data_IF_739481926710
#
_entry.id   IF_739481926710
#
_cell.length_a   1.000
_cell.length_b   1.000
_cell.length_c   1.000
_cell.angle_alpha   90.00
_cell.angle_beta   90.00
_cell.angle_gamma   90.00
#
_symmetry.space_group_name_H-M   'P 1'
#
loop_
_entity.id
_entity.type
_entity.pdbx_description
1 polymer ?
#
# COMPACT_ATOMS: atom_id res chain seq x y z
N UNK A 1 37.68 11.93 -16.06
CA UNK A 1 37.76 13.01 -14.79
C UNK A 1 36.25 12.61 -14.23
N UNK A 2 36.70 11.74 -12.89
CA UNK A 2 35.31 11.20 -12.32
C UNK A 2 35.09 12.18 -11.02
N UNK A 3 33.56 13.03 -11.65
CA UNK A 3 33.29 13.62 -10.78
C UNK A 3 31.79 12.39 -9.65
N UNK A 4 33.32 12.82 -8.50
CA UNK A 4 32.35 12.52 -6.93
C UNK A 4 31.36 13.23 -6.78
N UNK A 5 29.97 13.12 -7.29
CA UNK A 5 28.97 13.15 -6.76
C UNK A 5 28.43 12.49 -5.19
N UNK A 6 29.50 13.33 -3.96
CA UNK A 6 29.44 12.51 -2.85
C UNK A 6 28.23 13.91 -2.30
N UNK A 7 27.01 13.95 -2.62
CA UNK A 7 26.52 14.87 -1.54
C UNK A 7 25.75 14.13 -0.63
N UNK A 8 26.05 14.22 0.27
CA UNK A 8 25.29 13.83 1.85
C UNK A 8 24.27 14.86 2.06
N UNK A 9 23.65 15.13 1.45
CA UNK A 9 22.08 15.60 1.72
C UNK A 9 22.26 15.68 3.22
N UNK A 10 21.84 17.06 3.84
CA UNK A 10 21.56 16.90 5.14
C UNK A 10 20.29 16.72 5.54
N UNK A 11 19.72 15.98 6.48
CA UNK A 11 18.73 16.06 7.29
C UNK A 11 18.07 16.99 7.87
N UNK A 12 16.86 17.19 7.72
CA UNK A 12 15.63 17.67 8.17
C UNK A 12 16.20 17.94 9.69
N UNK A 13 16.50 19.28 10.36
CA UNK A 13 17.12 19.29 11.81
C UNK A 13 16.08 18.85 13.28
N UNK A 14 14.67 18.75 12.50
CA UNK A 14 14.01 18.12 13.09
C UNK A 14 13.64 16.87 13.48
N UNK A 15 14.32 15.96 12.93
CA UNK A 15 15.19 14.64 12.86
C UNK A 15 16.14 13.93 13.31
N UNK A 16 16.21 13.05 14.38
CA UNK A 16 17.51 12.34 14.98
C UNK A 16 18.09 11.77 13.75
N UNK A 17 19.44 11.25 13.84
CA UNK A 17 20.11 11.19 12.85
C UNK A 17 20.00 9.89 12.96
N UNK A 18 20.28 9.73 14.64
CA UNK A 18 20.51 8.27 14.96
C UNK A 18 19.26 7.59 14.85
N UNK A 19 18.16 7.85 14.80
CA UNK A 19 17.16 7.53 14.56
C UNK A 19 15.91 7.92 13.76
N UNK A 20 16.20 7.29 12.39
CA UNK A 20 15.44 7.90 11.66
C UNK A 20 14.42 6.74 10.86
N UNK A 21 14.44 5.54 11.34
CA UNK A 21 13.08 4.98 11.72
C UNK A 21 12.78 4.62 10.22
N UNK A 22 11.42 4.41 9.67
CA UNK A 22 11.08 4.52 8.36
C UNK A 22 11.52 5.55 7.43
N UNK A 23 12.02 6.03 7.32
CA UNK A 23 12.12 7.55 6.71
C UNK A 23 13.82 7.06 6.36
N UNK A 24 14.29 6.98 7.04
CA UNK A 24 16.23 6.08 6.90
C UNK A 24 16.02 5.17 5.52
N UNK A 25 14.80 4.21 5.78
CA UNK A 25 14.78 3.48 4.71
C UNK A 25 14.49 3.72 3.72
N UNK A 26 13.65 4.86 3.35
CA UNK A 26 13.02 5.51 2.15
C UNK A 26 14.23 6.25 1.18
N UNK A 27 14.99 7.47 2.14
CA UNK A 27 16.40 7.88 1.99
C UNK A 27 16.72 6.92 1.25
N UNK A 28 17.72 5.92 1.72
CA UNK A 28 18.35 4.88 0.84
C UNK A 28 17.94 3.97 -0.29
N UNK A 29 16.41 3.91 -0.03
CA UNK A 29 15.49 3.77 -1.71
C UNK A 29 16.14 4.81 -2.99
N UNK A 30 15.78 5.91 -2.22
CA UNK A 30 16.18 7.38 -3.36
C UNK A 30 17.70 7.34 -3.86
N UNK A 31 18.64 6.86 -2.70
CA UNK A 31 19.90 6.97 -2.74
C UNK A 31 20.67 5.82 -3.86
N UNK A 32 19.68 4.56 -3.96
CA UNK A 32 20.62 3.90 -4.95
C UNK A 32 19.58 4.20 -6.24
N UNK A 33 17.80 4.40 -6.02
CA UNK A 33 17.61 5.23 -7.73
C UNK A 33 18.23 6.64 -8.40
N UNK A 34 18.79 7.34 -7.81
CA UNK A 34 19.29 8.40 -8.26
C UNK A 34 20.89 8.34 -9.40
N UNK A 35 21.26 7.43 -9.14
CA UNK A 35 22.27 6.83 -10.62
C UNK A 35 21.08 6.78 -11.88
N UNK A 36 20.34 6.58 -12.03
CA UNK A 36 19.14 6.14 -13.26
C UNK A 36 18.64 7.69 -13.48
N UNK A 37 18.39 8.56 -12.79
CA UNK A 37 17.35 9.31 -13.14
C UNK A 37 17.80 10.34 -14.49
N UNK A 38 19.88 10.51 -15.06
CA UNK A 38 20.04 11.12 -15.85
C UNK A 38 19.60 12.71 -15.55
N UNK A 39 19.59 13.38 -16.15
CA UNK A 39 19.33 14.87 -16.01
C UNK A 39 18.37 15.37 -14.93
N UNK A 40 17.37 14.65 -14.45
CA UNK A 40 16.72 15.04 -13.23
C UNK A 40 16.85 14.76 -12.40
N UNK A 41 18.46 13.75 -11.90
CA UNK A 41 19.43 13.78 -10.77
C UNK A 41 19.14 14.89 -10.41
N UNK A 42 19.29 16.26 -10.93
CA UNK A 42 19.10 17.93 -10.03
C UNK A 42 18.29 18.07 -9.55
N UNK A 43 17.48 17.35 -9.33
CA UNK A 43 15.89 17.60 -8.72
C UNK A 43 15.63 16.27 -7.48
N UNK A 44 16.72 15.67 -7.71
CA UNK A 44 16.35 14.51 -6.84
C UNK A 44 16.25 14.77 -5.02
N UNK A 45 16.96 15.81 -4.49
CA UNK A 45 16.73 16.35 -2.84
C UNK A 45 14.92 16.84 -3.09
N UNK A 46 14.00 17.21 -4.02
CA UNK A 46 12.87 17.48 -3.97
C UNK A 46 11.75 16.07 -3.33
N UNK A 47 12.42 14.58 -3.58
CA UNK A 47 12.04 13.36 -3.27
C UNK A 47 12.79 13.16 -1.46
N UNK A 48 13.51 13.67 -1.03
CA UNK A 48 14.15 14.10 0.47
C UNK A 48 13.56 15.13 1.16
N UNK A 49 12.63 15.36 0.47
CA UNK A 49 12.10 17.00 1.82
C UNK A 49 10.48 16.53 1.35
N UNK A 50 9.70 16.82 2.40
CA UNK A 50 7.82 16.86 2.19
C UNK A 50 7.59 17.98 2.23
N UNK A 51 7.33 18.63 1.12
CA UNK A 51 6.36 19.84 0.81
C UNK A 51 5.90 20.66 2.02
N UNK A 52 5.40 19.42 2.92
CA UNK A 52 4.37 20.21 4.07
C UNK A 52 4.65 18.87 5.33
N UNK A 53 4.65 19.61 6.40
CA UNK A 53 4.65 18.35 7.45
C UNK A 53 3.33 19.41 8.46
N UNK A 54 2.62 19.04 8.94
CA UNK A 54 1.67 19.77 9.97
C UNK A 54 1.16 18.34 11.05
N UNK A 55 1.30 19.01 12.55
CA UNK A 55 1.31 18.14 13.75
C UNK A 55 0.10 19.75 14.28
N UNK A 56 -0.77 18.67 14.56
CA UNK A 56 -2.07 19.35 15.48
C UNK A 56 -2.25 18.67 16.99
N UNK A 57 -2.90 19.59 17.73
CA UNK A 57 -3.58 19.21 18.82
C UNK A 57 -4.51 18.66 18.80
N UNK A 58 -5.18 17.54 18.98
CA UNK A 58 -6.71 16.99 18.90
C UNK A 58 -7.00 17.15 20.44
N UNK A 59 -7.82 17.82 20.85
CA UNK A 59 -8.19 17.72 22.53
C UNK A 59 -9.40 17.29 22.11
N UNK A 60 -9.75 16.25 22.83
CA UNK A 60 -11.27 15.51 22.96
C UNK A 60 -11.50 15.99 25.12
N UNK A 61 -12.86 16.09 25.28
CA UNK A 61 -13.57 15.28 26.39
C UNK A 61 -13.94 13.88 26.03
N UNK A 62 -13.00 13.10 27.29
CA UNK A 62 -13.37 11.99 27.62
C UNK A 62 -14.91 11.35 28.13
N UNK A 63 -15.15 9.92 27.68
CA UNK A 63 -16.74 9.95 28.33
C UNK A 63 -16.49 10.26 30.03
N UNK A 64 -15.33 10.05 30.62
CA UNK A 64 -15.04 10.34 32.10
C UNK A 64 -15.33 11.82 32.46
N UNK A 65 -15.28 12.87 31.48
CA UNK A 65 -15.19 14.10 31.51
C UNK A 65 -13.53 14.91 31.76
N UNK A 66 -12.56 13.64 31.56
CA UNK A 66 -11.40 14.97 31.49
C UNK A 66 -11.16 14.87 30.09
N UNK A 67 -10.11 15.75 30.31
CA UNK A 67 -9.72 16.36 28.86
C UNK A 67 -8.36 15.65 28.28
N UNK A 68 -8.63 14.92 27.21
CA UNK A 68 -7.26 14.37 26.76
C UNK A 68 -7.06 14.64 25.53
N UNK A 69 -5.53 15.03 25.52
CA UNK A 69 -5.22 15.88 23.98
C UNK A 69 -4.26 14.54 23.30
N UNK A 70 -4.28 14.42 21.93
CA UNK A 70 -3.39 13.37 20.84
C UNK A 70 -3.00 14.50 20.03
N UNK A 71 -1.71 13.77 19.37
CA UNK A 71 -0.43 14.23 18.30
C UNK A 71 -1.47 13.75 17.24
N UNK A 72 -1.84 14.52 16.21
CA UNK A 72 -2.79 14.20 15.19
C UNK A 72 -1.39 14.94 14.14
N UNK A 73 -1.08 14.45 13.02
CA UNK A 73 -0.39 14.38 11.93
C UNK A 73 -0.77 14.54 10.23
N UNK A 74 -0.92 15.37 9.84
CA UNK A 74 -0.70 15.16 8.31
C UNK A 74 0.26 16.18 7.45
N UNK A 75 1.21 15.12 6.63
CA UNK A 75 2.44 15.11 6.11
C UNK A 75 1.94 14.76 4.54
N UNK A 76 1.85 16.32 3.85
CA UNK A 76 2.16 15.78 2.25
C UNK A 76 3.27 15.59 1.81
N UNK A 77 4.00 14.83 1.20
CA UNK A 77 5.50 14.56 0.89
C UNK A 77 5.39 15.54 -0.68
N UNK A 78 4.61 14.67 -2.02
CA UNK A 78 5.12 15.81 -2.95
C UNK A 78 3.58 16.17 -3.30
N UNK A 79 3.79 17.09 -4.38
CA UNK A 79 2.26 17.35 -4.94
C UNK A 79 2.74 17.96 -6.04
N UNK A 80 3.29 17.26 -6.76
CA UNK A 80 4.05 17.78 -8.38
C UNK A 80 3.05 17.58 -9.31
N UNK A 81 2.51 15.95 -9.15
CA UNK A 81 1.60 15.33 -10.52
C UNK A 81 0.22 15.82 -10.10
N UNK A 82 -0.03 16.11 -8.21
CA UNK A 82 -1.38 16.35 -8.28
C UNK A 82 -1.99 16.83 -6.78
N UNK A 83 -3.06 16.77 -5.82
CA UNK A 83 -3.22 16.78 -4.81
C UNK A 83 -2.67 15.84 -4.03
N UNK A 84 -2.70 15.92 -2.68
CA UNK A 84 -2.53 14.49 -1.60
C UNK A 84 -3.20 13.38 -1.70
N UNK A 85 -2.53 12.35 -1.47
CA UNK A 85 -3.70 10.77 -1.84
C UNK A 85 -2.93 10.65 -0.21
N UNK A 86 -3.47 10.08 0.78
CA UNK A 86 -2.97 8.82 1.39
C UNK A 86 -3.61 8.64 2.79
N UNK A 87 -3.95 7.51 3.34
CA UNK A 87 -4.77 7.00 4.50
C UNK A 87 -4.28 7.66 5.76
N UNK A 88 -5.11 7.45 7.16
CA UNK A 88 -4.91 8.07 8.67
C UNK A 88 -5.10 7.07 9.20
N UNK A 89 -4.04 6.75 9.98
CA UNK A 89 -3.34 5.89 11.13
C UNK A 89 -3.69 5.90 12.15
N UNK A 90 -4.79 5.38 13.19
CA UNK A 90 -4.37 5.56 14.67
C UNK A 90 -4.01 4.16 15.05
N UNK A 91 -3.09 4.64 15.54
CA UNK A 91 -1.96 3.63 16.51
C UNK A 91 -0.76 3.98 17.42
N UNK A 92 -0.73 3.68 18.36
CA UNK A 92 -0.16 4.33 19.78
C UNK A 92 1.36 4.75 19.37
N UNK A 93 1.93 4.22 18.71
CA UNK A 93 3.73 4.57 17.76
C UNK A 93 3.68 5.25 17.21
N UNK A 94 2.20 5.62 16.69
CA UNK A 94 2.52 6.72 15.54
C UNK A 94 3.69 7.70 15.60
N UNK A 95 4.50 8.33 14.96
CA UNK A 95 5.26 9.67 15.38
C UNK A 95 5.38 10.28 13.66
N UNK A 96 6.11 11.45 13.57
CA UNK A 96 6.28 12.35 12.18
C UNK A 96 7.13 11.58 11.32
N UNK A 97 7.94 10.51 12.07
CA UNK A 97 9.25 9.88 10.82
C UNK A 97 8.63 9.17 9.54
N UNK A 98 7.95 8.42 10.67
CA UNK A 98 6.83 7.30 10.25
C UNK A 98 5.70 7.98 9.00
N UNK A 99 5.15 8.99 9.58
CA UNK A 99 3.99 9.40 8.60
C UNK A 99 4.79 10.11 7.18
N UNK A 100 5.93 10.95 7.74
CA UNK A 100 7.24 11.01 6.29
C UNK A 100 7.19 10.02 5.69
N UNK A 101 7.83 9.07 5.88
CA UNK A 101 7.81 8.01 5.23
C UNK A 101 6.76 7.15 4.59
N UNK A 102 5.54 7.24 5.01
CA UNK A 102 4.52 6.69 4.61
C UNK A 102 3.76 7.69 3.22
N UNK A 103 3.55 8.97 3.99
CA UNK A 103 3.64 9.88 2.65
C UNK A 103 4.62 9.97 1.05
N UNK A 104 6.22 9.90 1.92
CA UNK A 104 6.52 9.62 0.49
C UNK A 104 6.32 7.82 -0.01
N UNK A 105 6.04 7.05 0.28
CA UNK A 105 6.08 5.59 0.03
C UNK A 105 4.61 5.65 -0.89
N UNK A 106 3.78 6.41 -0.25
CA UNK A 106 2.24 7.25 -1.48
C UNK A 106 2.44 7.47 -2.67
N UNK A 107 4.00 8.43 -2.30
CA UNK A 107 4.48 9.62 -3.99
C UNK A 107 5.19 8.47 -5.03
N UNK A 108 5.67 7.78 -4.47
CA UNK A 108 6.27 6.14 -5.03
C UNK A 108 5.27 5.81 -6.02
N UNK A 109 4.03 4.97 -4.82
CA UNK A 109 3.09 4.21 -5.21
C UNK A 109 2.22 4.86 -6.01
N UNK A 110 1.86 6.29 -6.15
CA UNK A 110 0.67 7.01 -7.06
C UNK A 110 1.27 6.93 -8.22
N UNK A 111 2.84 7.33 -8.12
CA UNK A 111 3.26 7.68 -9.38
C UNK A 111 3.73 6.19 -10.74
N UNK A 112 3.72 5.14 -9.82
CA UNK A 112 4.79 3.90 -10.15
C UNK A 112 3.12 3.83 -11.04
N UNK A 113 1.63 3.74 -10.38
CA UNK A 113 0.76 3.06 -11.01
C UNK A 113 0.18 4.34 -11.94
N UNK A 114 0.77 5.32 -12.11
CA UNK A 114 0.66 6.74 -12.76
C UNK A 114 -0.63 7.23 -12.43
N UNK A 115 -1.21 7.33 -11.23
CA UNK A 115 -2.66 7.95 -10.90
C UNK A 115 -1.83 9.61 -10.47
N UNK A 116 -3.21 10.28 -11.35
CA UNK A 116 -2.70 11.63 -10.96
C UNK A 116 -2.65 12.49 -9.31
N UNK A 117 -1.94 12.01 -8.49
CA UNK A 117 -1.92 12.15 -7.41
C UNK A 117 -0.55 12.12 -6.89
N UNK A 118 -0.17 13.16 -6.12
CA UNK A 118 0.66 13.35 -5.20
C UNK A 118 0.82 12.26 -4.33
N UNK A 119 1.77 12.25 -2.69
CA UNK A 119 1.91 11.76 -1.75
C UNK A 119 1.10 12.41 -0.31
N UNK A 120 0.28 11.74 0.43
CA UNK A 120 0.19 12.40 1.64
C UNK A 120 0.14 11.40 2.60
N UNK A 121 -0.10 11.92 3.83
CA UNK A 121 0.01 10.55 5.25
C UNK A 121 -0.44 11.26 5.96
N UNK A 122 -1.70 10.76 6.87
CA UNK A 122 -1.70 10.77 8.04
C UNK A 122 -2.12 10.02 9.00
N UNK A 123 -1.73 10.81 10.70
CA UNK A 123 -1.67 9.62 11.74
C UNK A 123 -2.44 10.23 12.41
N UNK A 124 -2.86 9.26 14.03
CA UNK A 124 -3.02 9.96 15.15
C UNK A 124 -2.63 8.75 16.19
N UNK A 125 -1.59 9.59 17.33
CA UNK A 125 -0.90 9.12 18.02
C UNK A 125 -1.85 8.33 19.31
N UNK A 126 -2.71 7.40 18.98
CA UNK A 126 -3.85 6.73 19.95
C UNK A 126 -3.66 5.06 19.48
N UNK A 127 -4.13 4.46 21.05
CA UNK A 127 -4.00 2.91 20.63
C UNK A 127 -5.97 3.09 21.10
N UNK A 128 -6.53 3.05 19.25
CA UNK A 128 -8.01 3.28 19.12
C UNK A 128 -8.73 2.08 20.29
N UNK A 129 -8.45 1.23 20.55
CA UNK A 129 -8.95 0.00 21.69
C UNK A 129 -9.34 0.15 23.03
N UNK A 130 -8.78 1.74 23.56
CA UNK A 130 -8.99 1.75 24.97
C UNK A 130 -9.82 3.28 25.18
N UNK A 131 -10.56 3.25 23.84
CA UNK A 131 -11.70 4.24 23.95
C UNK A 131 -13.01 4.26 23.13
N UNK A 132 -13.84 4.61 23.68
CA UNK A 132 -15.16 4.00 23.42
C UNK A 132 -15.52 4.94 21.60
N UNK A 133 -16.53 4.22 20.85
CA UNK A 133 -16.67 4.82 19.72
C UNK A 133 -17.16 6.15 19.60
N UNK A 134 -17.50 6.70 20.30
CA UNK A 134 -18.20 7.99 20.51
C UNK A 134 -16.93 9.33 21.37
N UNK A 135 -15.93 8.90 22.10
CA UNK A 135 -14.36 9.17 22.15
C UNK A 135 -13.89 9.10 20.52
N UNK A 136 -13.54 7.81 20.06
CA UNK A 136 -13.19 7.88 19.08
C UNK A 136 -13.76 8.45 17.20
N UNK A 137 -15.24 9.26 17.70
CA UNK A 137 -16.11 9.78 16.81
C UNK A 137 -15.48 11.56 17.03
N UNK A 138 -15.62 11.58 18.55
CA UNK A 138 -15.20 13.15 18.48
C UNK A 138 -13.81 13.26 18.01
N UNK A 139 -11.89 12.44 18.39
CA UNK A 139 -11.17 12.71 17.76
C UNK A 139 -11.23 12.66 16.28
N UNK A 140 -11.94 11.83 15.74
CA UNK A 140 -11.76 11.56 14.29
C UNK A 140 -12.47 13.15 13.64
N UNK A 141 -13.31 13.53 14.38
CA UNK A 141 -13.96 14.91 13.90
C UNK A 141 -13.40 16.21 14.23
N UNK A 142 -12.38 16.17 15.79
CA UNK A 142 -11.80 17.33 15.75
C UNK A 142 -10.27 16.82 15.26
N UNK A 143 -9.29 16.24 14.87
CA UNK A 143 -8.61 15.96 14.01
C UNK A 143 -9.10 16.28 12.39
N UNK A 144 -10.38 16.06 12.03
CA UNK A 144 -10.63 16.41 10.55
C UNK A 144 -10.54 18.11 10.57
N UNK A 145 -11.07 18.51 11.44
CA UNK A 145 -11.32 20.27 11.26
C UNK A 145 -9.58 20.86 11.66
N UNK A 146 -8.76 20.32 12.31
CA UNK A 146 -7.44 20.94 12.65
C UNK A 146 -7.09 20.50 11.68
N UNK A 147 -6.96 19.96 10.47
CA UNK A 147 -6.39 19.76 9.17
C UNK A 147 -7.11 20.08 8.23
N UNK A 148 -8.65 20.90 8.25
CA UNK A 148 -9.05 21.73 7.31
C UNK A 148 -8.66 22.16 6.27
N UNK A 149 -7.58 23.15 6.76
CA UNK A 149 -6.80 24.32 5.84
C UNK A 149 -6.06 23.29 4.62
N UNK A 150 -5.80 22.29 4.73
CA UNK A 150 -4.89 21.51 3.89
C UNK A 150 -5.50 20.48 2.99
N UNK A 151 -6.87 20.08 3.60
CA UNK A 151 -7.88 18.51 3.08
C UNK A 151 -8.52 19.36 1.77
N UNK A 152 -9.30 18.68 0.83
CA UNK A 152 -10.25 18.86 0.53
C UNK A 152 -10.09 18.33 -0.85
N UNK A 153 -11.03 17.82 -1.64
CA UNK A 153 -10.93 16.91 -3.05
C UNK A 153 -10.38 17.10 -4.36
N UNK A 154 -9.78 18.70 -3.95
CA UNK A 154 -8.67 19.38 -4.90
C UNK A 154 -7.20 19.13 -4.35
N UNK A 155 -7.07 19.10 -2.93
CA UNK A 155 -6.00 19.52 -2.04
C UNK A 155 -5.19 18.16 -1.89
N UNK A 156 -5.95 17.62 -0.43
CA UNK A 156 -5.67 16.60 -0.26
C UNK A 156 -6.60 15.67 -0.09
N UNK A 157 -6.60 14.34 -0.01
CA UNK A 157 -7.99 13.41 -0.11
C UNK A 157 -7.45 11.79 1.37
N UNK A 158 -7.83 12.28 2.29
CA UNK A 158 -7.51 10.71 3.21
C UNK A 158 -8.34 9.32 2.42
N UNK A 159 -7.95 8.67 3.36
CA UNK A 159 -8.36 7.31 3.26
C UNK A 159 -8.32 6.45 4.33
N UNK A 160 -9.13 5.15 4.75
CA UNK A 160 -8.39 4.62 5.39
C UNK A 160 -6.76 3.74 5.93
N UNK A 161 -6.07 3.90 7.00
CA UNK A 161 -5.09 3.26 6.88
C UNK A 161 -5.34 1.88 8.51
N UNK A 162 -4.40 1.78 8.77
CA UNK A 162 -4.38 0.71 10.26
C UNK A 162 -5.37 1.35 11.33
N UNK A 163 -6.23 0.58 11.62
CA UNK A 163 -7.35 1.25 12.99
C UNK A 163 -8.10 2.34 12.66
N UNK A 164 -8.17 2.52 11.13
CA UNK A 164 -9.45 2.95 10.63
C UNK A 164 -10.04 2.58 9.43
N UNK A 165 -11.08 2.82 9.15
CA UNK A 165 -12.15 2.48 8.41
C UNK A 165 -13.24 3.51 7.56
N UNK A 166 -14.44 2.44 7.26
CA UNK A 166 -15.62 3.15 6.34
C UNK A 166 -16.25 4.26 7.29
N UNK A 167 -16.36 4.12 8.90
CA UNK A 167 -16.77 4.78 9.61
C UNK A 167 -16.52 5.89 10.14
N UNK A 168 -14.57 5.75 10.56
CA UNK A 168 -13.71 7.00 10.51
C UNK A 168 -14.14 7.97 9.27
N UNK A 169 -13.71 7.53 7.85
CA UNK A 169 -14.32 8.33 6.76
C UNK A 169 -15.18 8.88 6.71
N UNK A 170 -16.50 8.30 6.92
CA UNK A 170 -17.84 8.38 6.81
C UNK A 170 -18.17 9.87 8.08
N UNK A 171 -17.16 9.66 9.10
CA UNK A 171 -17.28 11.05 10.06
C UNK A 171 -16.80 12.20 9.51
N UNK A 172 -15.00 11.85 8.66
CA UNK A 172 -14.20 13.05 8.34
C UNK A 172 -14.90 13.17 7.18
N UNK A 173 -15.96 13.19 6.25
CA UNK A 173 -16.81 13.66 5.09
C UNK A 173 -17.52 14.84 5.28
N UNK A 174 -18.02 14.07 6.41
CA UNK A 174 -19.36 14.74 7.20
C UNK A 174 -18.98 16.04 7.86
N UNK A 175 -17.56 15.58 8.41
CA UNK A 175 -17.04 16.71 9.31
C UNK A 175 -16.47 17.88 8.01
N UNK A 176 -15.63 17.78 7.02
CA UNK A 176 -15.25 18.51 6.30
C UNK A 176 -16.96 19.17 6.01
N UNK A 177 -17.43 18.34 5.48
CA UNK A 177 -19.17 18.92 4.92
C UNK A 177 -19.47 19.69 5.30
N UNK A 178 -19.58 20.03 6.57
CA UNK A 178 -20.35 20.40 7.82
C UNK A 178 -19.69 21.52 8.01
N UNK A 179 -18.10 21.73 7.86
CA UNK A 179 -17.46 23.20 8.11
C UNK A 179 -16.94 24.11 6.97
N UNK A 180 -17.32 23.54 5.89
CA UNK A 180 -17.12 24.28 4.21
C UNK A 180 -18.87 24.46 4.01
N UNK A 181 -19.95 24.09 4.82
CA UNK A 181 -21.00 24.59 3.92
C UNK A 181 -21.50 23.51 3.05
N UNK A 182 -20.99 22.38 2.51
CA UNK A 182 -21.24 21.92 1.44
C UNK A 182 -21.15 20.66 1.28
N UNK A 183 -21.74 19.45 1.12
CA UNK A 183 -21.26 18.31 0.83
C UNK A 183 -20.60 17.70 -0.02
N UNK A 184 -19.26 17.33 0.68
CA UNK A 184 -18.12 17.31 -0.32
C UNK A 184 -17.60 15.65 -0.09
N UNK A 185 -18.05 14.87 -1.13
CA UNK A 185 -18.06 13.16 -0.97
C UNK A 185 -16.95 13.04 -1.24
N UNK A 186 -15.96 13.36 -2.42
CA UNK A 186 -14.82 13.44 -2.88
C UNK A 186 -13.53 14.28 -1.87
N UNK A 187 -13.65 14.01 -0.76
CA UNK A 187 -12.88 14.98 -0.05
C UNK A 187 -12.19 13.43 0.82
N UNK A 188 -12.64 12.68 0.99
CA UNK A 188 -11.71 11.57 1.49
C UNK A 188 -12.78 9.97 0.43
N UNK A 189 -12.02 9.19 0.94
CA UNK A 189 -12.06 7.56 -0.40
C UNK A 189 -12.08 6.62 0.87
N UNK A 190 -12.79 5.60 0.49
CA UNK A 190 -13.04 3.98 1.04
C UNK A 190 -14.18 4.43 2.03
N UNK A 191 -15.04 5.17 1.55
CA UNK A 191 -16.19 5.55 2.21
C UNK A 191 -17.12 4.10 2.18
N UNK A 192 -18.34 4.78 2.87
CA UNK A 192 -19.42 3.82 3.02
C UNK A 192 -20.12 3.93 1.35
N UNK A 193 -20.88 2.70 1.02
CA UNK A 193 -21.57 2.71 -0.67
C UNK A 193 -22.56 4.25 -0.58
N UNK A 194 -23.62 3.95 1.23
CA UNK A 194 -24.45 5.07 1.33
C UNK A 194 -23.93 6.69 0.95
N UNK A 195 -22.20 6.48 1.12
CA UNK A 195 -21.74 8.55 1.39
C UNK A 195 -21.18 8.24 0.16
N UNK A 196 -21.72 7.72 -0.74
CA UNK A 196 -20.59 7.81 -2.09
C UNK A 196 -18.94 6.85 -2.31
N UNK A 197 -19.34 5.83 -1.77
CA UNK A 197 -17.91 4.51 -1.38
C UNK A 197 -18.39 3.46 -2.82
N UNK A 198 -16.94 3.52 -3.59
CA UNK A 198 -16.60 2.78 -4.74
C UNK A 198 -16.69 1.03 -4.51
N UNK A 199 -18.19 0.28 -5.11
CA UNK A 199 -17.43 -0.97 -5.03
C UNK A 199 -16.78 -1.44 -5.73
N UNK A 200 -16.12 -2.85 -5.27
CA UNK A 200 -14.91 -3.57 -5.85
C UNK A 200 -13.95 -3.34 -4.93
N UNK A 201 -13.93 -2.39 -3.51
CA UNK A 201 -12.90 -1.47 -2.95
C UNK A 201 -12.28 -2.84 -2.13
N UNK A 202 -12.75 -3.82 -2.08
CA UNK A 202 -12.96 -4.84 -0.70
C UNK A 202 -11.35 -6.06 -1.29
N UNK A 203 -12.30 -6.30 -2.50
CA UNK A 203 -11.55 -7.10 -3.48
C UNK A 203 -10.34 -6.43 -4.36
N UNK A 204 -9.99 -4.82 -4.21
CA UNK A 204 -9.49 -4.31 -5.56
C UNK A 204 -8.21 -4.64 -5.16
N UNK A 205 -7.20 -4.57 -3.79
CA UNK A 205 -5.82 -5.08 -3.76
C UNK A 205 -5.83 -6.36 -4.02
N UNK A 206 -6.39 -7.82 -3.94
CA UNK A 206 -6.19 -8.75 -4.02
C UNK A 206 -6.36 -9.46 -5.64
N UNK A 207 -7.23 -8.42 -6.35
CA UNK A 207 -7.39 -8.64 -7.63
C UNK A 207 -6.13 -7.89 -8.08
N UNK A 208 -5.53 -6.74 -7.76
CA UNK A 208 -4.12 -6.23 -8.09
C UNK A 208 -3.17 -7.21 -8.00
N UNK A 209 -2.79 -8.28 -6.74
CA UNK A 209 -1.62 -8.95 -6.94
C UNK A 209 -2.12 -10.01 -7.64
N UNK A 210 -3.09 -10.74 -8.16
CA UNK A 210 -3.87 -11.67 -9.17
C UNK A 210 -2.72 -11.01 -10.73
N UNK A 211 -3.55 -9.83 -10.38
CA UNK A 211 -3.51 -9.04 -12.06
C UNK A 211 -1.82 -9.36 -12.10
N UNK A 212 -1.29 -8.68 -11.14
CA UNK A 212 0.62 -8.46 -11.53
C UNK A 212 1.05 -9.53 -11.35
N UNK A 213 0.89 -10.84 -10.83
CA UNK A 213 1.19 -12.33 -11.43
C UNK A 213 1.02 -12.35 -12.41
N UNK A 214 -0.12 -12.63 -13.07
CA UNK A 214 -0.37 -12.78 -14.35
C UNK A 214 0.27 -12.37 -14.97
N UNK A 215 0.96 -11.06 -14.75
CA UNK A 215 1.45 -10.55 -16.49
C UNK A 215 2.86 -10.94 -15.44
N UNK A 216 3.43 -11.13 -14.36
CA UNK A 216 4.69 -11.83 -14.53
C UNK A 216 4.95 -12.93 -14.74
N UNK A 217 4.00 -14.02 -14.45
CA UNK A 217 4.13 -15.32 -15.25
C UNK A 217 3.65 -15.02 -16.62
N UNK A 218 3.29 -14.15 -17.48
CA UNK A 218 3.80 -14.01 -19.03
C UNK A 218 4.82 -13.73 -19.20
N UNK A 219 5.76 -12.84 -18.56
CA UNK A 219 7.33 -12.63 -18.89
C UNK A 219 8.32 -13.60 -18.74
N UNK A 220 8.06 -14.80 -17.63
CA UNK A 220 8.13 -16.15 -17.91
C UNK A 220 8.02 -16.66 -18.54
N UNK A 221 7.02 -16.77 -19.40
CA UNK A 221 6.37 -17.81 -19.85
C UNK A 221 5.52 -19.11 -19.42
N UNK A 222 5.46 -18.78 -18.27
CA UNK A 222 4.89 -19.81 -17.48
C UNK A 222 3.26 -19.32 -16.83
N UNK A 223 2.59 -20.91 -17.42
CA UNK A 223 0.81 -20.82 -17.33
C UNK A 223 0.10 -20.57 -16.09
N UNK A 224 -0.40 -19.71 -15.75
CA UNK A 224 -1.42 -19.94 -14.37
C UNK A 224 -2.42 -20.83 -14.04
N UNK A 225 -3.17 -21.41 -14.99
CA UNK A 225 -3.98 -22.56 -14.89
C UNK A 225 -3.12 -24.04 -14.57
N UNK A 226 -3.22 -24.70 -13.58
CA UNK A 226 -2.03 -25.53 -12.94
C UNK A 226 -1.20 -25.52 -12.20
N UNK A 227 -0.53 -23.93 -12.07
CA UNK A 227 0.34 -24.08 -11.00
C UNK A 227 -0.21 -23.84 -10.27
N UNK A 228 1.10 -24.04 -9.10
CA UNK A 228 0.61 -23.84 -7.58
C UNK A 228 0.97 -23.08 -6.99
N UNK A 229 0.12 -22.35 -5.90
CA UNK A 229 0.45 -21.31 -5.11
C UNK A 229 0.20 -21.36 -3.74
N UNK A 230 1.06 -20.43 -3.18
CA UNK A 230 1.23 -20.88 -1.70
C UNK A 230 1.17 -18.93 -1.35
N UNK A 231 0.05 -18.82 -0.14
CA UNK A 231 -0.40 -17.88 -0.41
C UNK A 231 -0.64 -17.14 1.38
N UNK A 232 0.29 -16.50 2.20
CA UNK A 232 0.25 -16.05 3.56
C UNK A 232 -0.64 -15.15 3.73
N UNK A 233 -1.10 -15.08 4.87
CA UNK A 233 -2.41 -14.22 5.21
C UNK A 233 -3.66 -14.53 4.60
N UNK A 234 -5.05 -14.73 5.38
CA UNK A 234 -5.90 -15.32 4.42
C UNK A 234 -7.18 -14.59 4.45
N UNK A 235 -6.97 -12.96 4.69
CA UNK A 235 -8.03 -11.77 4.95
C UNK A 235 -8.36 -11.52 3.31
N UNK A 236 -8.56 -10.20 3.48
CA UNK A 236 -9.39 -9.16 1.97
C UNK A 236 -7.78 -9.41 1.14
N UNK A 237 -6.78 -9.55 1.19
CA UNK A 237 -5.82 -9.40 0.13
C UNK A 237 -5.63 -10.75 -0.60
N UNK A 238 -5.31 -11.78 0.70
CA UNK A 238 -4.84 -12.81 0.18
C UNK A 238 -6.01 -14.25 0.19
N UNK A 239 -6.56 -13.40 0.98
CA UNK A 239 -8.45 -14.88 0.39
C UNK A 239 -8.39 -13.96 -1.04
N UNK A 240 -9.13 -13.07 -1.74
CA UNK A 240 -9.50 -12.44 -2.87
C UNK A 240 -7.94 -13.25 -4.03
N UNK A 241 -6.71 -12.69 -3.48
CA UNK A 241 -5.83 -13.34 -4.11
C UNK A 241 -6.09 -14.68 -4.73
N UNK A 242 -6.30 -15.78 -3.44
CA UNK A 242 -6.38 -17.05 -3.82
C UNK A 242 -7.40 -17.80 -4.52
N UNK A 243 -8.83 -16.63 -4.22
CA UNK A 243 -10.03 -17.04 -4.77
C UNK A 243 -9.97 -16.83 -6.56
N UNK A 244 -8.79 -15.76 -6.78
CA UNK A 244 -8.87 -15.47 -8.33
C UNK A 244 -7.92 -16.42 -8.72
N UNK A 245 -6.75 -16.82 -8.40
CA UNK A 245 -6.06 -17.53 -8.71
C UNK A 245 -6.78 -19.25 -9.07
N UNK A 246 -7.20 -19.88 -7.56
CA UNK A 246 -8.19 -20.96 -7.86
C UNK A 246 -9.30 -21.22 -9.24
N UNK A 247 -9.73 -19.69 -9.34
CA UNK A 247 -11.13 -19.00 -10.25
C UNK A 247 -10.63 -19.86 -12.03
N UNK A 248 -9.07 -19.54 -12.12
CA UNK A 248 -8.24 -19.79 -13.23
C UNK A 248 -7.30 -21.33 -13.15
N UNK A 249 -7.96 -21.92 -12.43
CA UNK A 249 -7.62 -23.38 -12.30
C UNK A 249 -5.94 -23.85 -12.01
N UNK A 250 -5.37 -22.56 -11.23
CA UNK A 250 -4.31 -22.79 -10.04
C UNK A 250 -4.45 -23.11 -9.07
N UNK A 251 -3.73 -24.36 -8.31
CA UNK A 251 -3.76 -24.70 -7.34
C UNK A 251 -3.32 -24.27 -6.30
N UNK A 252 -4.27 -23.80 -5.32
CA UNK A 252 -3.55 -22.91 -3.90
C UNK A 252 -3.47 -23.92 -3.25
N UNK A 253 -2.10 -24.77 -3.06
CA UNK A 253 -1.71 -25.43 -2.14
C UNK A 253 -1.23 -25.87 -0.64
N UNK A 254 -0.92 -24.23 -0.31
CA UNK A 254 -0.64 -24.17 1.10
C UNK A 254 -1.12 -22.49 1.58
N UNK A 255 -1.73 -22.47 2.57
CA UNK A 255 -2.02 -21.06 3.06
C UNK A 255 -1.67 -21.52 4.82
N UNK A 256 -1.17 -20.27 5.11
CA UNK A 256 -0.41 -19.37 6.64
C UNK A 256 -1.42 -18.24 6.48
N UNK A 257 -1.99 -18.01 8.11
CA UNK A 257 -2.96 -17.22 8.82
C UNK A 257 -2.27 -17.26 10.13
N UNK A 258 -2.64 -16.19 11.17
CA UNK A 258 -2.41 -16.21 12.38
C UNK A 258 -2.82 -17.26 13.23
N UNK A 259 -3.94 -18.06 12.62
CA UNK A 259 -4.26 -19.47 13.68
C UNK A 259 -3.24 -20.69 12.97
N UNK A 260 -2.83 -20.85 12.00
CA UNK A 260 -1.95 -21.64 11.79
C UNK A 260 -1.49 -21.98 10.13
N UNK A 261 -1.15 -23.38 9.69
CA UNK A 261 -0.79 -23.45 8.21
C UNK A 261 -1.32 -24.50 8.08
N UNK A 262 -1.96 -24.66 6.92
CA UNK A 262 -2.81 -25.88 6.45
C UNK A 262 -2.08 -26.14 5.06
N UNK A 263 -2.37 -27.03 4.38
CA UNK A 263 -1.70 -27.84 3.29
C UNK A 263 -2.42 -28.59 2.43
N UNK A 264 -2.39 -28.97 1.46
CA UNK A 264 -2.65 -30.11 0.31
C UNK A 264 -2.18 -29.80 -0.96
N UNK A 265 -1.91 -31.09 -1.54
CA UNK A 265 -0.96 -31.04 -2.60
C UNK A 265 -1.32 -31.09 -3.96
N UNK A 266 -3.20 -31.70 -3.76
CA UNK A 266 -3.84 -31.56 -4.35
C UNK A 266 -4.74 -30.19 -5.04
N UNK A 267 -4.95 -29.21 -4.58
CA UNK A 267 -4.99 -28.16 -4.42
C UNK A 267 -6.41 -27.89 -3.11
N UNK A 268 -6.37 -26.90 -2.34
CA UNK A 268 -7.76 -26.54 -1.62
C UNK A 268 -8.78 -25.82 -2.36
N UNK A 269 -9.99 -26.11 -2.14
CA UNK A 269 -11.05 -25.61 -2.27
C UNK A 269 -11.58 -24.00 -1.74
N UNK A 270 -10.81 -23.33 -2.49
CA UNK A 270 -11.06 -21.30 -2.00
C UNK A 270 -12.11 -21.07 -1.38
N UNK A 271 -13.30 -21.23 -2.16
CA UNK A 271 -14.91 -21.19 -1.90
C UNK A 271 -14.76 -21.94 -0.67
N UNK A 272 -14.66 -23.20 -0.57
CA UNK A 272 -14.98 -23.80 1.08
C UNK A 272 -14.42 -23.72 1.94
N UNK A 273 -13.29 -22.51 1.78
CA UNK A 273 -12.27 -22.42 2.74
C UNK A 273 -12.65 -20.85 3.11
N UNK A 274 -13.33 -19.91 2.26
CA UNK A 274 -13.96 -18.66 2.58
C UNK A 274 -15.04 -18.65 3.06
N UNK A 275 -16.12 -20.00 3.38
CA UNK A 275 -17.18 -20.01 4.00
C UNK A 275 -16.28 -20.76 4.99
N UNK A 276 -15.76 -21.71 5.17
CA UNK A 276 -15.25 -22.04 6.68
C UNK A 276 -15.04 -20.71 7.35
N UNK A 277 -13.93 -20.05 6.87
CA UNK A 277 -13.50 -18.70 7.74
C UNK A 277 -14.29 -17.97 8.65
N UNK A 278 -15.53 -17.74 7.81
CA UNK A 278 -16.88 -16.93 8.48
C UNK A 278 -17.47 -17.56 9.86
N UNK A 279 -17.09 -18.81 9.70
CA UNK A 279 -18.04 -19.50 11.13
C UNK A 279 -16.26 -19.66 11.71
N UNK A 280 -15.14 -19.67 11.72
CA UNK A 280 -14.44 -20.02 12.29
C UNK A 280 -13.03 -18.42 12.72
N UNK A 281 -12.11 -18.91 13.74
CA UNK A 281 -11.26 -17.96 14.00
C UNK A 281 -10.21 -17.15 13.02
N UNK A 282 -9.81 -18.65 11.59
CA UNK A 282 -9.17 -18.85 10.93
C UNK A 282 -8.89 -20.25 9.85
N UNK A 283 -7.65 -20.39 9.25
CA UNK A 283 -8.45 -21.66 8.57
C UNK A 283 -8.01 -23.05 9.21
N UNK A 284 -7.12 -22.85 10.25
CA UNK A 284 -6.78 -23.73 11.09
C UNK A 284 -7.67 -24.73 11.32
N UNK A 285 -7.89 -25.71 10.77
CA UNK A 285 -9.02 -27.17 11.22
C UNK A 285 -10.00 -27.85 10.19
N UNK A 286 -9.49 -26.87 8.96
CA UNK A 286 -10.08 -27.15 7.62
C UNK A 286 -10.27 -28.55 7.57
N UNK A 287 -11.17 -29.11 7.37
CA UNK A 287 -11.53 -30.53 6.74
C UNK A 287 -10.78 -31.35 5.76
N UNK A 288 -10.67 -30.38 4.54
CA UNK A 288 -9.88 -30.81 3.25
C UNK A 288 -8.58 -30.36 3.06
N UNK A 289 -8.03 -29.87 4.15
CA UNK A 289 -6.33 -29.65 3.98
C UNK A 289 -5.74 -30.41 5.64
N UNK A 290 -4.64 -30.18 5.06
CA UNK A 290 -3.83 -31.06 6.49
C UNK A 290 -2.93 -29.95 6.77
N UNK A 291 -2.90 -29.98 8.67
CA UNK A 291 -2.37 -28.95 9.39
C UNK A 291 -0.48 -29.48 9.21
N UNK A 292 0.14 -28.43 8.89
CA UNK A 292 1.57 -28.43 8.71
C UNK A 292 2.24 -27.57 9.68
N UNK A 293 3.43 -27.28 10.18
CA UNK A 293 4.58 -26.67 10.78
C UNK A 293 4.26 -25.22 9.57
N UNK A 294 4.35 -24.01 10.62
CA UNK A 294 4.54 -22.43 10.13
C UNK A 294 5.74 -22.30 9.63
N UNK A 295 6.74 -23.11 9.82
CA UNK A 295 8.29 -22.78 9.21
C UNK A 295 8.37 -23.80 8.18
N UNK A 296 7.47 -24.83 7.87
CA UNK A 296 7.15 -25.75 6.15
C UNK A 296 6.82 -25.05 5.40
N UNK A 297 5.92 -23.93 5.72
CA UNK A 297 5.22 -23.07 4.79
C UNK A 297 6.05 -22.44 3.86
N UNK A 298 6.98 -21.81 4.55
CA UNK A 298 8.15 -21.51 3.62
C UNK A 298 8.91 -22.18 2.63
N UNK A 299 9.09 -23.49 3.01
CA UNK A 299 9.71 -24.89 2.13
C UNK A 299 8.95 -25.32 1.23
N UNK A 300 7.51 -25.08 1.17
CA UNK A 300 6.74 -25.99 -0.13
C UNK A 300 6.85 -25.09 -1.21
N UNK A 301 7.36 -25.98 -2.40
CA UNK A 301 7.82 -25.50 -4.02
C UNK A 301 6.23 -25.20 -4.46
N UNK A 302 6.47 -24.00 -5.09
CA UNK A 302 5.15 -23.09 -5.71
C UNK A 302 5.66 -22.58 -7.27
N UNK A 303 4.69 -22.42 -7.80
CA UNK A 303 5.12 -21.88 -8.52
C UNK A 303 4.78 -19.92 -8.08
N UNK A 304 3.92 -19.70 -7.86
CA UNK A 304 3.51 -18.22 -7.06
C UNK A 304 3.54 -18.57 -5.45
N UNK A 305 4.36 -17.27 -5.10
CA UNK A 305 4.54 -17.47 -3.29
C UNK A 305 3.68 -15.72 -3.41
N UNK A 306 2.72 -15.53 -2.09
CA UNK A 306 1.38 -14.45 -2.34
C UNK A 306 2.05 -14.15 -0.42
N UNK A 307 3.11 -13.35 -0.07
CA UNK A 307 2.81 -12.67 1.21
C UNK A 307 2.17 -11.82 1.28
N UNK A 308 0.94 -12.14 1.52
CA UNK A 308 -0.46 -11.09 1.94
C UNK A 308 -0.62 -10.90 3.40
N UNK A 309 -0.13 -10.93 4.64
CA UNK A 309 -0.45 -10.70 6.23
C UNK A 309 0.48 -9.61 6.62
N UNK A 310 1.62 -9.47 7.13
CA UNK A 310 2.28 -8.55 7.93
C UNK A 310 3.58 -7.88 6.99
N UNK A 311 4.36 -7.00 7.50
CA UNK A 311 5.54 -7.21 6.94
C UNK A 311 6.88 -7.74 7.60
N UNK A 312 8.26 -7.63 6.78
CA UNK A 312 9.06 -8.56 7.66
C UNK A 312 9.23 -10.23 7.64
N UNK A 313 8.37 -10.61 6.93
CA UNK A 313 7.99 -12.10 6.95
C UNK A 313 8.75 -12.84 6.04
N UNK A 314 9.63 -12.16 5.22
CA UNK A 314 10.60 -12.93 4.42
C UNK A 314 11.81 -11.87 4.22
N UNK A 315 12.70 -12.67 5.31
CA UNK A 315 14.15 -12.31 6.08
C UNK A 315 15.15 -13.33 5.61
N UNK A 316 16.28 -13.32 5.89
CA UNK A 316 17.38 -13.97 5.62
C UNK A 316 17.59 -15.16 6.27
N UNK A 317 16.32 -15.59 7.78
CA UNK A 317 15.92 -17.05 7.96
C UNK A 317 15.33 -17.48 7.28
N UNK A 318 14.55 -17.61 6.52
CA UNK A 318 13.82 -18.43 5.51
C UNK A 318 14.24 -18.03 4.30
N UNK A 319 14.63 -16.96 3.25
CA UNK A 319 14.26 -16.93 2.16
C UNK A 319 15.68 -17.89 1.19
N UNK A 320 16.50 -18.74 2.22
CA UNK A 320 16.95 -19.56 1.35
C UNK A 320 16.27 -21.02 1.12
N UNK A 321 15.09 -21.21 2.02
CA UNK A 321 14.42 -22.15 2.04
C UNK A 321 13.26 -22.09 0.86
N UNK A 322 13.21 -20.86 0.37
CA UNK A 322 12.37 -20.40 -0.24
C UNK A 322 12.21 -20.88 -1.67
N UNK A 323 11.12 -21.98 -2.34
CA UNK A 323 11.29 -22.54 -3.62
C UNK A 323 10.23 -22.37 -4.23
N UNK A 324 10.00 -20.94 -4.87
CA UNK A 324 9.09 -20.52 -6.10
C UNK A 324 9.79 -19.90 -7.32
N UNK A 325 9.24 -19.55 -8.45
CA UNK A 325 9.28 -19.22 -9.52
C UNK A 325 9.30 -17.45 -9.50
N UNK A 326 7.95 -17.43 -8.89
CA UNK A 326 7.42 -15.67 -8.38
C UNK A 326 6.67 -15.57 -7.10
N UNK A 327 7.41 -14.08 -6.55
CA UNK A 327 7.04 -13.95 -5.22
C UNK A 327 6.41 -12.21 -5.48
N UNK A 328 4.95 -12.42 -5.39
CA UNK A 328 3.81 -11.48 -5.80
C UNK A 328 3.67 -10.62 -4.00
N UNK A 329 4.08 -9.40 -3.84
CA UNK A 329 3.92 -8.84 -2.75
C UNK A 329 2.68 -8.07 -2.62
N UNK A 330 1.95 -8.60 -1.57
CA UNK A 330 0.20 -8.56 -1.04
C UNK A 330 0.46 -7.24 -0.44
N UNK A 331 1.30 -7.56 0.95
CA UNK A 331 1.74 -7.15 2.10
C UNK A 331 2.28 -5.61 1.47
N UNK A 332 2.61 -4.80 2.35
CA UNK A 332 3.78 -3.59 2.22
C UNK A 332 5.04 -4.09 2.89
N UNK A 333 6.23 -4.28 2.38
CA UNK A 333 7.07 -4.39 2.63
C UNK A 333 7.62 -5.73 3.68
N UNK A 334 6.44 -7.02 3.06
CA UNK A 334 7.15 -8.82 3.39
C UNK A 334 8.13 -9.18 3.31
N UNK A 335 9.11 -8.30 2.61
CA UNK A 335 10.88 -8.85 2.29
C UNK A 335 11.02 -7.70 3.15
N UNK A 336 12.79 -8.42 3.96
CA UNK A 336 13.63 -7.68 3.93
C UNK A 336 14.64 -7.13 2.61
N UNK A 337 15.39 -6.04 2.93
CA UNK A 337 16.46 -5.74 1.30
C UNK A 337 17.40 -7.12 1.35
N UNK A 338 17.90 -7.96 2.28
CA UNK A 338 18.82 -8.72 2.62
C UNK A 338 18.18 -9.98 1.81
N UNK A 339 16.82 -10.29 2.25
CA UNK A 339 15.65 -11.12 1.47
C UNK A 339 15.75 -11.65 -0.03
N UNK A 340 15.50 -9.68 -0.08
CA UNK A 340 15.42 -10.07 -1.89
C UNK A 340 16.53 -10.25 -2.34
N UNK A 341 17.73 -9.88 -1.56
CA UNK A 341 19.43 -10.11 -2.63
C UNK A 341 19.58 -11.40 -2.73
N UNK A 342 18.94 -12.34 -1.41
CA UNK A 342 19.25 -13.80 -1.71
C UNK A 342 18.24 -14.14 -2.75
N UNK A 343 17.10 -13.93 -2.78
CA UNK A 343 15.51 -14.37 -3.82
C UNK A 343 16.11 -14.05 -5.16
N UNK A 344 16.64 -12.86 -5.16
CA UNK A 344 16.92 -12.34 -6.33
C UNK A 344 18.52 -12.91 -7.18
N UNK A 345 18.97 -13.45 -6.28
CA UNK A 345 20.72 -14.56 -6.78
C UNK A 345 19.67 -16.32 -6.63
N UNK A 346 18.61 -16.50 -6.22
CA UNK A 346 18.54 -17.66 -6.68
C UNK A 346 17.05 -17.74 -7.72
N UNK A 347 16.89 -16.10 -8.61
CA UNK A 347 16.53 -16.33 -9.88
C UNK A 347 14.91 -16.11 -9.44
N UNK A 348 14.34 -15.61 -8.50
CA UNK A 348 13.43 -15.64 -8.04
C UNK A 348 12.56 -14.31 -8.44
N UNK A 349 11.19 -14.50 -9.20
CA UNK A 349 10.89 -13.22 -10.15
C UNK A 349 10.13 -12.46 -8.72
N UNK A 350 10.70 -11.35 -8.08
CA UNK A 350 9.79 -10.64 -7.20
C UNK A 350 9.54 -9.56 -7.74
N UNK A 351 8.21 -9.49 -7.57
CA UNK A 351 6.52 -8.20 -7.94
C UNK A 351 6.68 -7.53 -6.44
N UNK A 352 7.17 -6.26 -6.74
CA UNK A 352 7.07 -5.34 -5.70
C UNK A 352 6.07 -4.91 -5.28
N UNK A 353 5.49 -5.04 -4.00
CA UNK A 353 4.25 -4.31 -3.02
C UNK A 353 4.03 -2.78 -3.80
N UNK A 354 4.76 -1.98 -4.30
CA UNK A 354 4.62 -0.68 -4.92
C UNK A 354 3.91 -0.82 -6.16
N UNK A 355 3.39 -1.84 -6.62
CA UNK A 355 2.78 -2.63 -7.36
C UNK A 355 2.02 -3.26 -7.05
N UNK A 356 1.89 -4.28 -6.75
CA UNK A 356 1.43 -5.42 -6.64
C UNK A 356 -0.07 -5.06 -5.70
N UNK A 357 0.19 -4.78 -4.83
CA UNK A 357 -0.95 -4.16 -4.09
C UNK A 357 -1.82 -2.42 -4.25
N UNK A 358 -0.92 -1.77 -5.26
CA UNK A 358 -1.37 -1.05 -5.28
C UNK A 358 -3.37 -0.92 -6.30
N UNK A 359 -4.02 -2.13 -5.98
CA UNK A 359 -5.56 -2.10 -6.14
C UNK A 359 -6.12 -0.96 -5.87
N UNK A 360 -6.21 -1.41 -4.12
CA UNK A 360 -6.33 -0.55 -3.61
C UNK A 360 -6.38 1.29 -3.21
N UNK A 361 -5.87 1.27 -3.65
CA UNK A 361 -5.02 3.26 -4.17
C UNK A 361 -5.62 3.75 -5.86
N UNK A 362 -5.62 2.41 -6.36
CA UNK A 362 -6.84 2.76 -7.85
C UNK A 362 -7.91 2.58 -7.76
N UNK A 363 -8.92 1.52 -6.72
CA UNK A 363 -10.01 1.77 -6.94
C UNK A 363 -10.89 2.85 -5.72
N UNK A 364 -9.40 3.62 -4.72
CA UNK A 364 -10.03 4.77 -3.79
C UNK A 364 -9.82 6.33 -5.49
N UNK A 365 -9.03 5.97 -6.60
CA UNK A 365 -8.27 6.89 -7.18
C UNK A 365 -10.00 6.84 -7.95
N UNK A 366 -10.78 5.46 -8.52
CA UNK A 366 -12.14 5.20 -9.03
C UNK A 366 -13.39 6.09 -8.35
N UNK A 367 -13.66 5.79 -7.04
CA UNK A 367 -14.31 6.44 -5.71
C UNK A 367 -14.11 8.01 -6.39
N UNK A 368 -13.21 8.18 -6.11
CA UNK A 368 -12.60 9.96 -6.42
C UNK A 368 -12.98 10.67 -7.63
N UNK A 369 -12.92 10.22 -8.57
CA UNK A 369 -13.70 10.20 -9.93
C UNK A 369 -15.27 10.40 -10.16
N UNK A 370 -15.57 9.60 -9.36
CA UNK A 370 -17.23 9.05 -9.85
C UNK A 370 -17.81 10.40 -9.01
N UNK A 371 -16.97 10.80 -7.25
CA UNK A 371 -17.68 11.71 -6.73
C UNK A 371 -17.39 12.91 -7.18
N UNK A 372 -17.04 13.53 -8.25
CA UNK A 372 -16.76 14.70 -8.68
C UNK A 372 -18.31 14.94 -9.56
N UNK A 373 -18.48 13.64 -10.25
CA UNK A 373 -20.18 14.10 -10.80
C UNK A 373 -21.45 13.09 -9.96
N UNK A 374 -20.90 12.36 -8.92
CA UNK A 374 -21.91 11.40 -8.22
C UNK A 374 -22.24 10.42 -9.42
N UNK A 375 -21.60 9.93 -10.05
CA UNK A 375 -21.67 9.00 -11.17
C UNK A 375 -21.48 7.44 -10.97
N UNK A 376 -21.65 6.70 -10.42
CA UNK A 376 -20.97 5.48 -9.99
C UNK A 376 -21.07 4.47 -10.98
N UNK A 377 -20.22 4.05 -11.33
CA UNK A 377 -19.80 2.77 -11.70
C UNK A 377 -20.38 1.13 -11.68
N UNK A 378 -20.44 -0.01 -12.10
CA UNK A 378 -20.40 -0.70 -11.67
C UNK A 378 -19.42 -1.78 -11.20
N UNK A 379 -19.73 -2.65 -10.38
CA UNK A 379 -18.52 -3.60 -10.36
C UNK A 379 -17.61 -3.99 -11.01
N UNK A 380 -18.44 -4.38 -11.97
CA UNK A 380 -17.64 -5.05 -13.63
C UNK A 380 -16.62 -4.22 -13.96
N UNK A 381 -17.56 -3.05 -14.27
CA UNK A 381 -16.48 -1.47 -14.78
C UNK A 381 -15.39 -1.12 -13.98
N UNK A 382 -15.49 -1.20 -12.63
CA UNK A 382 -14.75 -0.86 -11.93
C UNK A 382 -13.31 -2.23 -11.62
N UNK A 383 -13.51 -3.18 -12.41
CA UNK A 383 -12.90 -4.73 -12.41
C UNK A 383 -12.50 -4.19 -13.58
N UNK A 384 -12.79 -4.62 -14.69
CA UNK A 384 -11.90 -3.85 -15.70
C UNK A 384 -11.35 -3.04 -15.78
N UNK A 385 -11.63 -1.62 -15.59
CA UNK A 385 -10.29 -0.76 -15.61
C UNK A 385 -9.57 -1.31 -14.58
N UNK A 386 -9.40 -1.18 -13.59
CA UNK A 386 -8.46 -1.67 -12.48
C UNK A 386 -7.66 -2.66 -12.95
N UNK A 387 -8.20 -3.56 -13.87
CA UNK A 387 -7.10 -5.07 -14.38
C UNK A 387 -6.17 -4.04 -15.72
N UNK A 388 -6.81 -2.94 -15.98
CA UNK A 388 -6.11 -2.47 -17.34
C UNK A 388 -4.93 -1.34 -16.56
N UNK A 389 -5.16 -0.82 -15.41
CA UNK A 389 -4.42 0.16 -15.30
C UNK A 389 -3.06 -0.48 -14.84
N UNK A 390 -3.08 -1.56 -13.64
CA UNK A 390 -2.35 -2.63 -12.86
C UNK A 390 -1.72 -3.16 -14.25
N UNK A 391 -1.92 -3.74 -15.31
CA UNK A 391 -1.18 -4.25 -16.34
C UNK A 391 -0.28 -3.39 -17.26
N UNK A 392 -0.61 -2.19 -17.16
CA UNK A 392 -0.13 -1.68 -17.85
C UNK A 392 1.55 -0.60 -17.24
N UNK A 393 0.59 -0.61 -15.93
CA UNK A 393 1.71 -0.04 -14.33
C UNK A 393 2.97 -1.01 -14.64
N UNK A 394 2.66 -2.61 -14.20
CA UNK A 394 3.44 -3.43 -14.14
C UNK A 394 4.16 -3.71 -15.53
N UNK A 395 3.82 -3.56 -16.99
CA UNK A 395 4.57 -3.47 -18.17
C UNK A 395 5.74 -2.63 -18.22
N UNK A 396 5.31 -0.70 -18.23
CA UNK A 396 5.50 0.06 -17.42
C UNK A 396 7.12 0.22 -16.83
N UNK A 397 7.22 -0.89 -15.58
CA UNK A 397 8.03 -1.25 -15.14
C UNK A 397 8.73 -2.17 -14.78
N UNK A 398 8.63 -3.39 -15.92
CA UNK A 398 8.99 -4.58 -16.67
C UNK A 398 10.08 -4.23 -17.65
N UNK A 399 9.51 -3.14 -18.57
CA UNK A 399 10.39 -2.37 -19.54
C UNK A 399 11.72 -1.96 -19.11
N UNK A 400 11.66 -0.75 -18.11
CA UNK A 400 12.41 -0.51 -16.94
C UNK A 400 13.14 -1.14 -16.34
N UNK A 401 12.99 -2.13 -15.82
CA UNK A 401 13.63 -3.14 -15.06
C UNK A 401 14.59 -3.77 -16.48
N UNK A 402 14.22 -4.58 -17.33
CA UNK A 402 15.01 -4.62 -18.76
C UNK A 402 15.92 -3.88 -19.19
N UNK A 403 15.48 -2.84 -19.46
CA UNK A 403 15.67 -1.45 -20.24
C UNK A 403 17.55 -1.46 -19.34
N UNK A 404 17.19 -1.07 -18.07
CA UNK A 404 18.11 -0.82 -16.66
C UNK A 404 19.22 -2.35 -16.82
N UNK A 405 18.74 -3.48 -16.59
CA UNK A 405 18.75 -4.93 -16.32
C UNK A 405 19.22 -4.54 -14.30
N UNK A 406 17.98 -4.20 -13.95
CA UNK A 406 17.72 -4.03 -12.72
C UNK A 406 16.81 -4.76 -12.31
N UNK A 407 16.51 -5.05 -10.67
CA UNK A 407 15.38 -5.56 -10.13
C UNK A 407 13.94 -4.68 -10.51
N UNK A 408 13.13 -5.71 -10.00
CA UNK A 408 11.04 -5.07 -10.79
C UNK A 408 11.23 -3.95 -9.47
N UNK A 409 12.00 -4.04 -8.39
CA UNK A 409 11.66 -3.45 -6.88
C UNK A 409 12.71 -1.92 -7.48
N UNK A 410 13.53 -2.20 -8.09
CA UNK A 410 14.29 -0.69 -8.11
C UNK A 410 14.19 -0.32 -9.60
N UNK A 411 13.44 -0.92 -11.04
CA UNK A 411 12.97 -0.42 -12.16
C UNK A 411 11.39 0.25 -11.30
N UNK A 412 10.84 -0.02 -10.31
CA UNK A 412 9.60 0.59 -9.59
C UNK A 412 9.60 2.13 -9.36
N UNK A 413 10.64 2.21 -8.71
CA UNK A 413 11.20 3.52 -8.12
C UNK A 413 11.60 4.45 -9.18
N UNK A 414 12.20 3.79 -10.05
CA UNK A 414 12.75 4.56 -11.42
C UNK A 414 11.44 5.01 -12.18
N UNK A 415 10.58 4.76 -12.45
CA UNK A 415 9.21 5.09 -12.75
C UNK A 415 9.18 5.91 -12.31
N UNK A 416 8.70 5.76 -10.76
CA UNK A 416 7.98 6.49 -10.14
C UNK A 416 8.65 7.38 -9.95
N UNK A 417 10.11 7.77 -9.60
CA UNK A 417 10.88 9.04 -9.54
C UNK A 417 11.19 9.59 -10.26
N UNK A 418 11.62 8.91 -12.13
CA UNK A 418 11.63 9.85 -13.03
C UNK A 418 10.09 10.69 -13.63
N UNK A 419 8.91 10.05 -13.18
CA UNK A 419 7.24 10.39 -12.93
C UNK A 419 7.14 11.78 -12.52
N UNK A 420 7.60 11.85 -11.06
CA UNK A 420 7.54 12.89 -10.35
C UNK A 420 8.32 14.00 -10.57
N UNK A 421 9.55 13.50 -11.14
CA UNK A 421 10.71 14.63 -11.35
C UNK A 421 10.73 15.50 -12.89
N UNK A 422 9.95 14.63 -13.37
CA UNK A 422 9.84 15.17 -14.39
C UNK A 422 7.93 16.21 -14.52
N UNK A 423 7.61 15.67 -13.81
CA UNK A 423 6.56 16.89 -13.42
C UNK A 423 6.90 18.06 -12.59
N UNK A 424 7.91 18.00 -11.86
CA UNK A 424 8.66 18.88 -10.55
C UNK A 424 9.22 20.02 -12.31
N UNK A 425 10.16 19.27 -12.97
CA UNK A 425 11.16 19.48 -13.94
C UNK A 425 9.87 21.04 -14.58
N UNK A 426 9.07 20.07 -15.33
CA UNK A 426 8.05 21.36 -16.65
C UNK A 426 7.51 21.79 -15.72
N UNK A 427 7.02 22.13 -14.44
CA UNK A 427 6.37 22.95 -13.43
C UNK A 427 7.59 24.04 -12.97
N UNK A 428 8.60 23.89 -12.74
CA UNK A 428 9.54 24.84 -12.44
C UNK A 428 9.79 24.87 -10.93
N UNK A 429 9.84 26.27 -10.70
CA UNK A 429 10.02 26.29 -9.24
C UNK A 429 9.42 27.77 -9.57
N UNK A 430 8.21 27.77 -8.41
CA UNK A 430 7.15 29.15 -8.30
C UNK A 430 6.14 28.64 -7.26
N UNK A 431 6.46 29.58 -6.04
CA UNK A 431 6.72 31.24 -5.69
C UNK A 431 8.26 31.46 -6.05
#
# INVERSE_FOLDING_TARGET
MTSEITTSHSLPSYLNPNDLGAWGIYLQQIDRVTPYLGSLGRWVETLKRPKRSLIVDVPVELDNGTIAHFEGYRVQHNTSRGPGKGGVRFHQDVCLSEVMALAAWMSIKNAAVNLPFGGAKGGIRIDARKYSKKELERVTRRYTSEIGLIIGPTKDIPAPDVNTNSQTMAWMMDTYSMNEGATSTGVVTGKPIALGGSLGRIEATGRGVFVAACEAAKDLGLGVSGSRVAVQGFGNVGGTAARLFHETGAKVVVIQDHTGTIFNENGINIHDLLNYVEDHPGIMGFPEATAISNEDFWAVATEFLIPAALENQITIKNADQIKTKILVEGANGPTTPEADDILTQKGVHIVPDVISNAGGVTVSYFEWVQDFSSFFWSEEEINQRLERLMRDAYRSVSDVAKHHGVSLRTAAFIVACTRILEAREVRGLYP
#
